data_IF_206125923458
#
_entry.id   IF_206125923458
#
_cell.length_a   1.000
_cell.length_b   1.000
_cell.length_c   1.000
_cell.angle_alpha   90.00
_cell.angle_beta   90.00
_cell.angle_gamma   90.00
#
_symmetry.space_group_name_H-M   'P 1'
#
loop_
_entity.id
_entity.type
_entity.pdbx_description
1 polymer ?
#
# COMPACT_ATOMS: atom_id res chain seq x y z
N UNK A 1 8.14 -9.90 12.71
CA UNK A 1 8.73 -8.68 12.58
C UNK A 1 8.18 -7.43 11.99
N UNK A 2 8.48 -6.03 12.79
CA UNK A 2 7.70 -4.33 12.17
C UNK A 2 9.12 -4.06 10.95
N UNK A 3 8.91 -3.48 10.22
CA UNK A 3 10.18 -2.56 9.29
C UNK A 3 9.52 -1.41 9.40
N UNK A 4 10.60 0.07 9.51
CA UNK A 4 10.00 1.50 9.02
C UNK A 4 10.72 1.32 7.77
N UNK A 5 10.06 1.77 6.80
CA UNK A 5 10.64 2.07 6.10
C UNK A 5 10.57 3.86 5.09
N UNK A 6 11.83 4.41 4.82
CA UNK A 6 11.94 6.08 4.52
C UNK A 6 11.38 6.14 3.34
N UNK A 7 11.04 7.19 2.60
CA UNK A 7 11.02 7.15 1.25
C UNK A 7 12.30 6.95 0.93
N UNK A 8 13.27 7.94 0.77
CA UNK A 8 14.74 7.10 0.37
C UNK A 8 15.51 6.20 0.44
N UNK A 9 14.13 5.13 0.64
CA UNK A 9 15.19 3.26 0.45
C UNK A 9 15.95 3.23 1.70
N UNK A 10 15.83 4.10 3.01
CA UNK A 10 16.26 3.41 4.24
C UNK A 10 15.48 2.42 5.18
N UNK A 11 15.82 1.46 5.60
CA UNK A 11 15.22 0.90 7.17
C UNK A 11 15.33 0.72 7.92
N UNK A 12 14.12 0.84 9.12
CA UNK A 12 14.73 0.50 10.33
C UNK A 12 13.72 -0.66 11.34
N UNK A 13 14.01 -1.74 11.63
CA UNK A 13 13.51 -3.02 12.06
C UNK A 13 13.34 -2.71 13.63
N UNK A 14 12.01 -2.68 13.61
CA UNK A 14 11.25 -3.02 15.26
C UNK A 14 11.22 -4.02 15.93
N UNK A 15 12.26 -4.25 16.98
CA UNK A 15 12.05 -5.87 17.57
C UNK A 15 10.99 -5.98 18.03
N UNK A 16 10.20 -7.27 18.57
CA UNK A 16 9.54 -8.07 19.30
C UNK A 16 9.27 -7.14 20.35
N UNK A 17 8.49 -6.27 21.13
CA UNK A 17 8.18 -6.07 22.65
C UNK A 17 8.97 -4.83 22.86
N UNK A 18 9.32 -3.99 21.78
CA UNK A 18 9.96 -2.52 21.69
C UNK A 18 8.35 -1.62 22.04
N UNK A 19 7.73 -1.32 23.15
CA UNK A 19 6.72 -0.44 22.71
C UNK A 19 7.25 1.06 21.78
N UNK A 20 6.09 1.95 21.60
CA UNK A 20 6.40 3.39 20.69
C UNK A 20 7.54 4.00 21.65
N UNK A 21 7.03 3.79 23.05
CA UNK A 21 8.17 5.06 23.66
C UNK A 21 9.30 4.51 23.88
N UNK A 22 9.51 3.33 24.05
CA UNK A 22 10.89 2.19 24.11
C UNK A 22 11.68 2.26 22.60
N UNK A 23 11.13 2.77 21.50
CA UNK A 23 11.45 3.28 19.95
C UNK A 23 11.85 4.21 20.12
N UNK A 24 11.21 4.93 20.92
CA UNK A 24 11.41 6.97 21.03
C UNK A 24 12.76 7.30 21.74
N UNK A 25 12.94 6.17 23.11
CA UNK A 25 13.79 6.76 23.68
C UNK A 25 15.09 5.86 23.29
N UNK A 26 15.00 5.03 22.59
CA UNK A 26 16.29 3.81 22.01
C UNK A 26 16.84 4.24 20.97
N UNK A 27 16.48 5.28 20.37
CA UNK A 27 16.69 5.86 18.91
C UNK A 27 16.61 7.23 19.24
N UNK A 28 17.86 8.27 18.37
CA UNK A 28 17.45 9.52 18.40
C UNK A 28 16.87 9.77 17.46
N UNK A 29 15.44 9.83 18.02
CA UNK A 29 14.34 10.04 17.34
C UNK A 29 14.45 11.31 16.16
N UNK A 30 15.08 12.22 16.83
CA UNK A 30 15.22 13.26 15.41
C UNK A 30 15.94 13.30 14.58
N UNK A 31 17.00 12.58 14.39
CA UNK A 31 17.13 11.64 13.80
C UNK A 31 17.13 10.89 12.62
N UNK A 32 15.94 9.53 13.22
CA UNK A 32 15.00 9.02 12.41
C UNK A 32 13.95 9.75 11.62
N UNK A 33 13.44 10.88 12.47
CA UNK A 33 12.60 11.40 11.91
C UNK A 33 12.71 12.75 10.65
N UNK A 34 14.52 12.87 11.09
CA UNK A 34 14.89 13.79 9.82
C UNK A 34 15.16 12.78 8.32
N UNK A 35 15.87 11.78 8.47
CA UNK A 35 15.95 10.88 7.90
C UNK A 35 14.70 10.03 6.84
N UNK A 36 13.32 10.11 7.89
CA UNK A 36 12.55 9.41 7.49
C UNK A 36 11.66 10.29 6.17
N UNK A 37 11.85 11.58 6.94
CA UNK A 37 10.92 13.04 6.19
C UNK A 37 9.34 12.66 6.38
N UNK A 38 8.50 13.14 5.26
CA UNK A 38 7.09 12.82 5.37
C UNK A 38 7.00 11.99 4.45
N UNK A 39 6.37 10.77 5.72
CA UNK A 39 6.02 9.50 4.61
C UNK A 39 6.31 8.12 4.64
N UNK A 40 7.21 8.08 5.42
CA UNK A 40 7.44 6.67 6.22
C UNK A 40 6.21 6.29 6.23
N UNK A 41 6.68 4.48 5.61
CA UNK A 41 5.60 3.27 5.92
C UNK A 41 6.43 2.52 6.83
N UNK A 42 5.29 2.08 7.24
CA UNK A 42 5.28 1.15 7.85
C UNK A 42 4.86 -0.24 7.91
N UNK A 43 5.37 -1.20 7.75
CA UNK A 43 4.95 -2.38 7.53
C UNK A 43 5.21 -3.45 8.69
N UNK A 44 4.13 -4.82 8.77
CA UNK A 44 4.06 -5.48 9.59
C UNK A 44 4.61 -6.96 8.59
N UNK A 45 5.69 -7.59 9.20
CA UNK A 45 6.04 -8.64 8.55
C UNK A 45 5.69 -9.92 8.73
N UNK A 46 5.21 -10.93 8.40
CA UNK A 46 4.22 -12.39 9.01
C UNK A 46 5.53 -12.92 8.74
N UNK A 47 5.48 -14.28 10.01
CA UNK A 47 6.67 -15.57 9.89
C UNK A 47 6.57 -16.13 8.21
N UNK A 48 5.19 -16.24 7.29
CA UNK A 48 5.46 -16.91 6.30
C UNK A 48 6.31 -15.79 5.40
N UNK A 49 6.45 -14.72 5.18
CA UNK A 49 7.04 -14.14 4.44
C UNK A 49 8.22 -13.99 4.21
N UNK A 50 8.84 -14.32 2.87
CA UNK A 50 10.21 -14.02 2.76
C UNK A 50 11.01 -12.99 1.95
N UNK A 51 10.00 -12.81 1.34
CA UNK A 51 10.26 -11.34 0.79
C UNK A 51 9.93 -9.94 1.37
N UNK A 52 10.80 -8.77 1.18
CA UNK A 52 9.94 -7.45 1.08
C UNK A 52 10.31 -6.77 -0.88
N UNK A 53 8.81 -6.17 -0.98
CA UNK A 53 9.20 -5.35 -2.12
C UNK A 53 8.63 -4.36 -1.93
N UNK A 54 9.86 -3.48 -2.38
CA UNK A 54 9.81 -2.26 -2.20
C UNK A 54 9.30 -1.15 -3.50
N UNK A 55 8.62 -0.06 -3.31
CA UNK A 55 7.87 0.42 -4.44
C UNK A 55 7.92 1.87 -4.22
N UNK A 56 8.21 2.48 -5.47
CA UNK A 56 8.87 3.99 -5.89
C UNK A 56 7.16 4.36 -6.81
N UNK A 57 7.28 5.81 -6.25
CA UNK A 57 6.24 6.66 -7.17
C UNK A 57 5.99 6.77 -8.11
N UNK A 58 7.19 6.36 -8.96
CA UNK A 58 7.28 5.86 -10.54
C UNK A 58 6.64 4.71 -11.01
N UNK A 59 6.10 4.05 -9.94
CA UNK A 59 6.06 2.14 -10.52
C UNK A 59 7.02 1.43 -10.57
N UNK A 60 8.84 1.92 -10.25
CA UNK A 60 9.54 0.86 -10.00
C UNK A 60 9.26 0.12 -8.75
N UNK A 61 9.76 -0.96 -8.83
CA UNK A 61 10.02 -1.97 -7.54
C UNK A 61 11.49 -2.38 -7.32
N UNK A 62 11.50 -2.89 -6.18
CA UNK A 62 12.42 -3.90 -5.91
C UNK A 62 11.86 -5.39 -4.96
N UNK A 63 12.62 -6.20 -5.38
CA UNK A 63 12.49 -7.84 -4.25
C UNK A 63 13.54 -7.62 -3.42
N UNK A 64 13.45 -7.68 -2.42
CA UNK A 64 14.61 -8.01 -1.23
C UNK A 64 14.55 -9.32 -0.10
N UNK A 65 15.33 -10.01 0.12
CA UNK A 65 15.26 -10.73 1.14
C UNK A 65 14.49 -10.06 2.07
N UNK A 66 13.70 -11.33 2.91
CA UNK A 66 13.28 -10.09 4.27
C UNK A 66 14.05 -10.42 5.06
N UNK A 67 14.68 -11.31 5.58
CA UNK A 67 15.38 -12.35 6.91
C UNK A 67 16.87 -10.83 6.44
N UNK A 68 17.35 -10.71 5.67
CA UNK A 68 18.02 -9.21 5.20
C UNK A 68 17.90 -8.35 5.64
N UNK A 69 16.86 -7.55 5.55
CA UNK A 69 15.80 -6.73 5.66
C UNK A 69 15.59 -6.38 7.52
N UNK A 70 15.33 -7.38 8.14
CA UNK A 70 15.03 -7.65 9.38
C UNK A 70 16.30 -7.63 10.44
N UNK A 71 17.31 -8.19 9.43
CA UNK A 71 18.73 -8.00 10.30
C UNK A 71 19.58 -6.39 9.83
N UNK A 72 19.09 -5.78 9.36
CA UNK A 72 19.64 -4.56 8.87
C UNK A 72 20.00 -3.90 10.36
N UNK A 73 21.39 -2.90 9.97
CA UNK A 73 21.30 -2.27 10.76
C UNK A 73 20.68 -0.62 10.67
N UNK A 74 20.02 -0.22 11.76
CA UNK A 74 19.32 1.15 11.92
C UNK A 74 19.56 2.24 10.92
N UNK A 75 18.89 2.31 9.87
CA UNK A 75 18.97 3.28 9.01
C UNK A 75 19.90 2.98 7.62
N UNK A 76 20.15 1.46 7.38
CA UNK A 76 20.49 1.24 6.52
C UNK A 76 20.28 1.53 5.08
N UNK A 77 20.71 2.01 4.04
CA UNK A 77 20.70 2.28 2.30
C UNK A 77 19.93 0.39 2.13
N UNK A 78 18.98 0.47 2.00
CA UNK A 78 18.60 -0.95 1.56
C UNK A 78 17.96 -1.21 -0.23
N UNK A 79 17.77 0.43 -0.39
CA UNK A 79 17.00 0.54 -1.79
C UNK A 79 17.87 1.92 -2.11
N UNK A 80 18.45 1.96 -3.33
CA UNK A 80 18.24 3.37 -4.11
C UNK A 80 17.66 3.86 -4.77
N UNK A 81 17.13 4.67 -4.37
CA UNK A 81 15.65 5.64 -5.07
C UNK A 81 16.06 6.73 -6.52
N UNK A 82 17.17 6.84 -6.39
CA UNK A 82 17.43 7.34 -7.90
C UNK A 82 16.90 9.48 -7.20
N UNK A 83 15.81 9.53 -8.20
CA UNK A 83 15.03 10.88 -8.72
C UNK A 83 13.44 10.29 -8.66
N UNK A 84 13.65 9.22 -7.52
CA UNK A 84 11.91 8.96 -7.06
C UNK A 84 12.11 8.73 -5.45
N UNK A 85 10.85 7.84 -4.69
CA UNK A 85 10.73 8.06 -3.69
C UNK A 85 9.92 6.58 -3.41
N UNK A 86 10.08 6.05 -2.55
CA UNK A 86 9.30 5.11 -2.21
C UNK A 86 8.31 5.44 -1.48
N UNK A 87 7.24 4.87 -1.70
CA UNK A 87 5.59 5.42 -1.53
C UNK A 87 5.06 3.93 -0.67
N UNK A 88 5.38 2.91 -0.75
CA UNK A 88 4.58 1.52 -0.24
C UNK A 88 5.92 0.52 -0.16
N UNK A 89 5.19 -0.71 0.43
CA UNK A 89 6.33 -1.83 0.50
C UNK A 89 5.52 -2.70 1.13
N UNK A 90 5.50 -4.43 0.52
CA UNK A 90 4.74 -5.56 0.60
C UNK A 90 5.71 -6.68 1.30
N UNK A 91 5.52 -7.00 2.47
CA UNK A 91 6.08 -8.26 2.52
C UNK A 91 5.02 -9.19 2.14
N UNK A 92 5.70 -10.36 1.38
CA UNK A 92 5.25 -11.49 0.64
C UNK A 92 5.81 -12.41 0.19
N UNK A 93 5.69 -13.51 -0.04
CA UNK A 93 6.08 -14.76 -0.50
C UNK A 93 6.72 -14.98 -1.82
N UNK A 94 7.41 -15.57 -2.94
CA UNK A 94 7.75 -16.30 -4.10
C UNK A 94 6.10 -16.31 -4.99
N UNK A 95 5.56 -17.02 -4.34
CA UNK A 95 3.67 -17.53 -5.07
C UNK A 95 2.60 -16.12 -4.72
N UNK A 96 2.92 -15.32 -4.21
CA UNK A 96 2.24 -14.19 -4.06
C UNK A 96 2.15 -13.90 -5.66
N UNK A 97 1.08 -12.75 -5.68
CA UNK A 97 1.03 -11.90 -6.59
C UNK A 97 0.99 -10.30 -5.59
N UNK A 98 1.31 -9.23 -6.41
CA UNK A 98 0.81 -7.68 -6.06
C UNK A 98 -0.35 -7.11 -6.36
N UNK A 99 -0.91 -6.09 -5.87
CA UNK A 99 -1.64 -5.30 -6.64
C UNK A 99 -1.21 -3.96 -6.62
N UNK A 100 -1.12 -3.41 -8.00
CA UNK A 100 -0.21 -1.88 -7.90
C UNK A 100 -1.68 -0.74 -8.22
N UNK A 101 -2.17 -0.12 -7.54
CA UNK A 101 -2.75 0.80 -7.71
C UNK A 101 -2.00 2.47 -8.36
N UNK A 102 -2.44 2.86 -9.07
CA UNK A 102 -2.11 4.11 -9.29
C UNK A 102 -3.04 5.50 -9.06
N UNK A 103 -2.55 7.03 -8.82
CA UNK A 103 -3.75 7.79 -8.34
C UNK A 103 -4.45 7.92 -9.37
N UNK A 104 -4.28 7.65 -10.94
CA UNK A 104 -5.46 8.15 -11.46
C UNK A 104 -6.51 6.74 -11.57
N UNK A 105 -6.28 5.76 -10.53
CA UNK A 105 -7.21 4.65 -10.70
C UNK A 105 -7.01 3.57 -11.63
N UNK A 106 -5.96 3.06 -11.97
CA UNK A 106 -4.94 2.29 -12.64
C UNK A 106 -4.81 1.25 -11.77
N UNK A 107 -5.32 -0.19 -12.21
CA UNK A 107 -4.66 -1.36 -11.65
C UNK A 107 -3.87 -2.63 -12.49
N UNK A 108 -3.06 -2.83 -12.03
CA UNK A 108 -2.28 -4.21 -12.19
C UNK A 108 -1.77 -5.20 -11.50
N UNK A 109 -1.43 -5.95 -11.42
CA UNK A 109 -1.51 -7.93 -10.67
C UNK A 109 -0.22 -8.33 -11.31
N UNK A 110 0.94 -8.34 -10.41
CA UNK A 110 2.05 -9.02 -10.83
C UNK A 110 2.56 -10.54 -9.96
N UNK A 111 2.95 -11.16 -10.03
CA UNK A 111 3.17 -12.32 -9.24
C UNK A 111 5.04 -11.89 -8.55
N UNK A 112 5.04 -12.02 -7.66
CA UNK A 112 6.36 -11.84 -7.13
C UNK A 112 7.39 -11.93 -7.52
N UNK A 113 7.11 -13.63 -8.14
CA UNK A 113 8.47 -14.63 -9.10
C UNK A 113 9.06 -13.82 -10.15
N UNK A 114 8.26 -12.92 -10.66
CA UNK A 114 8.70 -12.07 -11.98
C UNK A 114 9.75 -11.23 -11.59
N UNK A 115 9.74 -10.57 -10.12
CA UNK A 115 10.99 -9.94 -9.49
C UNK A 115 12.09 -10.59 -9.33
N UNK A 116 13.36 -10.58 -9.68
CA UNK A 116 14.25 -11.01 -9.28
C UNK A 116 14.99 -10.71 -7.74
N UNK A 117 14.79 -12.00 -7.00
CA UNK A 117 15.62 -11.43 -5.51
C UNK A 117 17.00 -10.83 -5.71
N UNK A 118 17.16 -9.77 -5.39
CA UNK A 118 18.24 -8.74 -4.89
C UNK A 118 18.91 -9.29 -3.52
N UNK A 119 19.80 -9.36 -4.00
CA UNK A 119 20.51 -9.85 -2.40
C UNK A 119 21.59 -8.85 -2.15
N UNK A 120 21.97 -7.67 -3.03
CA UNK A 120 23.02 -6.93 -2.03
C UNK A 120 22.21 -5.46 -2.13
N UNK A 121 22.68 -4.65 -1.00
CA UNK A 121 22.23 -3.14 -0.42
C UNK A 121 21.84 -2.88 -1.31
N UNK A 122 21.28 -1.41 -1.02
CA UNK A 122 21.62 -0.19 -2.08
C UNK A 122 21.11 -0.50 -3.44
N UNK A 123 20.86 -1.50 -3.64
CA UNK A 123 20.37 -2.34 -5.52
C UNK A 123 18.97 -1.08 -5.39
N UNK A 124 18.95 -0.59 -6.95
CA UNK A 124 18.44 0.21 -7.83
C UNK A 124 16.88 -0.64 -7.77
N UNK A 125 16.14 0.20 -8.32
CA UNK A 125 14.95 -0.07 -8.21
C UNK A 125 14.44 -0.68 -9.94
N UNK A 126 13.65 -1.59 -10.46
CA UNK A 126 13.74 -2.02 -11.29
C UNK A 126 12.07 -2.12 -11.76
N UNK A 127 11.77 -2.06 -13.39
CA UNK A 127 10.66 -2.25 -14.01
C UNK A 127 9.40 -2.49 -12.51
N UNK A 128 8.14 -2.10 -12.83
CA UNK A 128 7.00 -2.72 -12.01
C UNK A 128 5.63 -2.61 -13.03
N UNK A 129 5.11 -1.25 -12.14
CA UNK A 129 3.91 -0.96 -13.36
C UNK A 129 4.08 0.35 -14.03
N UNK A 130 3.67 0.15 -15.15
CA UNK A 130 4.41 1.20 -16.29
C UNK A 130 3.16 2.83 -16.31
N UNK A 131 3.81 4.06 -15.05
CA UNK A 131 2.95 5.01 -15.28
C UNK A 131 3.26 5.72 -16.14
N UNK A 132 2.59 5.48 -17.28
CA UNK A 132 2.92 6.64 -18.83
C UNK A 132 2.09 7.62 -18.66
N UNK A 133 0.96 8.17 -17.88
CA UNK A 133 0.18 9.18 -17.74
C UNK A 133 0.48 10.33 -16.89
N UNK A 134 0.77 11.45 -18.09
CA UNK A 134 1.30 12.76 -17.39
C UNK A 134 1.03 13.21 -16.47
N UNK A 135 1.37 13.23 -14.76
CA UNK A 135 0.89 13.64 -13.49
C UNK A 135 0.31 12.49 -12.87
N UNK A 136 0.17 11.30 -13.56
CA UNK A 136 -0.06 9.74 -12.57
C UNK A 136 0.99 9.21 -12.14
N UNK A 137 1.08 8.37 -10.70
CA UNK A 137 1.71 8.28 -9.47
C UNK A 137 1.29 6.67 -9.30
N UNK A 138 2.11 6.06 -9.14
CA UNK A 138 1.54 4.76 -8.23
C UNK A 138 1.13 5.57 -6.27
N UNK A 139 -0.01 4.96 -6.04
CA UNK A 139 -0.62 5.21 -4.93
C UNK A 139 -0.36 3.86 -3.49
N UNK A 140 -1.02 2.92 -3.98
CA UNK A 140 -0.24 1.95 -3.19
C UNK A 140 -0.12 0.47 -3.71
N UNK A 141 0.67 -0.58 -3.29
CA UNK A 141 0.93 -2.06 -3.45
C UNK A 141 0.38 -2.61 -2.40
N UNK A 142 -0.33 -3.94 -2.94
CA UNK A 142 -0.90 -4.53 -2.01
C UNK A 142 -0.42 -6.15 -2.58
N UNK A 143 -0.44 -7.14 -1.49
CA UNK A 143 -0.45 -8.39 -1.38
C UNK A 143 -1.95 -8.74 -2.06
N UNK A 144 -2.10 -9.20 -3.20
CA UNK A 144 -3.42 -9.65 -3.78
C UNK A 144 -3.81 -10.82 -2.82
N UNK A 145 -5.34 -10.85 -2.38
CA UNK A 145 -6.19 -11.44 -1.88
C UNK A 145 -7.62 -11.63 -2.34
N UNK A 146 -7.48 -12.86 -3.01
CA UNK A 146 -8.87 -13.09 -4.03
C UNK A 146 -10.01 -13.56 -3.28
N UNK A 147 -10.06 -13.52 -2.17
CA UNK A 147 -11.66 -14.22 -1.44
C UNK A 147 -11.84 -12.52 -0.54
N UNK A 148 -10.92 -11.41 -0.43
CA UNK A 148 -11.49 -10.35 0.44
C UNK A 148 -11.87 -9.03 -0.56
N UNK A 149 -12.59 -8.36 0.08
CA UNK A 149 -13.08 -6.78 -0.50
C UNK A 149 -12.12 -5.95 -0.62
N UNK A 150 -11.92 -5.64 -1.91
CA UNK A 150 -11.07 -4.65 -2.01
C UNK A 150 -11.80 -3.02 -1.70
N UNK A 151 -11.46 -2.36 -0.74
CA UNK A 151 -11.67 -0.95 -0.82
C UNK A 151 -10.84 -0.11 -1.15
N UNK A 152 -11.36 0.63 -2.38
CA UNK A 152 -10.61 2.26 -2.97
C UNK A 152 -11.17 3.39 -2.66
N UNK A 153 -10.48 4.29 -2.16
CA UNK A 153 -11.04 6.05 -1.30
C UNK A 153 -9.79 6.73 -2.58
N UNK A 154 -11.21 7.64 -2.73
CA UNK A 154 -10.58 8.86 -3.72
C UNK A 154 -10.80 9.95 -2.46
N UNK A 155 -9.26 11.22 -3.41
CA UNK A 155 -9.32 12.36 -2.43
C UNK A 155 -10.78 13.08 -1.91
N UNK A 156 -11.57 13.34 -3.28
CA UNK A 156 -12.90 13.73 -2.96
C UNK A 156 -14.00 12.93 -1.83
N UNK A 157 -13.40 11.49 -1.89
CA UNK A 157 -14.32 11.13 -0.49
C UNK A 157 -15.13 10.02 -1.16
N UNK A 158 -15.15 9.49 -2.49
CA UNK A 158 -15.51 8.24 -2.75
C UNK A 158 -15.36 7.29 -2.51
N UNK A 159 -16.01 6.12 -2.57
CA UNK A 159 -15.63 5.02 -1.86
C UNK A 159 -16.35 3.79 -2.96
N UNK A 160 -15.39 3.20 -3.24
CA UNK A 160 -15.98 1.70 -4.14
C UNK A 160 -15.36 0.71 -3.20
N UNK A 161 -15.75 -0.54 -2.99
CA UNK A 161 -15.25 -1.94 -2.82
C UNK A 161 -15.53 -2.84 -4.32
N UNK A 162 -14.48 -3.31 -4.16
CA UNK A 162 -14.90 -4.85 -4.91
C UNK A 162 -14.33 -5.53 -4.92
N UNK A 163 -15.59 -6.92 -4.79
CA UNK A 163 -15.11 -8.42 -4.84
C UNK A 163 -13.85 -8.49 -5.36
N UNK A 164 -12.71 -9.03 -4.80
CA UNK A 164 -11.71 -9.87 -6.42
C UNK A 164 -11.72 -11.04 -5.55
N UNK A 165 -12.89 -11.55 -6.21
CA UNK A 165 -13.09 -12.99 -6.56
C UNK A 165 -12.42 -13.07 -8.36
N UNK A 166 -12.24 -14.41 -8.19
CA UNK A 166 -11.67 -14.89 -9.59
C UNK A 166 -12.60 -14.65 -10.98
N UNK A 167 -13.49 -14.23 -11.05
CA UNK A 167 -14.67 -13.22 -11.64
C UNK A 167 -14.02 -12.20 -12.09
N UNK A 168 -14.35 -11.36 -11.04
CA UNK A 168 -14.67 -9.68 -10.93
C UNK A 168 -12.75 -9.45 -11.50
N UNK A 169 -12.26 -10.16 -10.88
CA UNK A 169 -10.47 -10.27 -11.24
C UNK A 169 -9.72 -10.66 -12.31
N UNK A 170 -10.55 -11.38 -12.97
CA UNK A 170 -9.82 -12.11 -14.16
C UNK A 170 -9.74 -10.80 -15.47
N UNK A 171 -10.38 -9.68 -15.04
CA UNK A 171 -10.16 -8.23 -16.15
C UNK A 171 -8.80 -7.49 -15.58
N UNK A 172 -8.56 -7.73 -14.41
CA UNK A 172 -7.35 -7.36 -13.75
C UNK A 172 -5.95 -8.17 -13.93
N UNK A 173 -5.89 -8.05 -15.60
CA UNK A 173 -4.91 -8.96 -16.16
C UNK A 173 -3.85 -9.46 -15.52
N UNK A 174 -3.07 -10.52 -14.93
CA UNK A 174 -1.89 -10.95 -14.93
C UNK A 174 -1.21 -10.80 -15.92
N UNK A 175 -0.49 -9.53 -15.85
CA UNK A 175 0.33 -9.17 -17.26
C UNK A 175 1.77 -10.56 -17.28
N UNK A 176 1.88 -10.65 -18.58
CA UNK A 176 3.10 -11.68 -18.57
C UNK A 176 4.28 -10.50 -18.59
N UNK A 177 4.10 -9.30 -18.87
CA UNK A 177 5.56 -7.96 -18.42
C UNK A 177 5.46 -7.43 -17.22
N UNK A 178 6.74 -6.76 -17.26
CA UNK A 178 6.60 -5.58 -15.88
C UNK A 178 6.16 -4.41 -16.05
N UNK A 179 6.03 -4.15 -17.78
CA UNK A 179 6.12 -2.73 -18.01
C UNK A 179 4.42 -2.53 -18.80
N UNK A 180 3.57 -2.46 -18.23
CA UNK A 180 2.41 -2.79 -18.45
C UNK A 180 1.14 -1.42 -17.51
N UNK A 181 0.34 -0.87 -18.57
CA UNK A 181 -0.12 0.45 -17.91
C UNK A 181 -1.68 0.11 -16.61
N UNK A 182 -1.54 -1.16 -16.77
CA UNK A 182 -2.95 -1.95 -15.70
C UNK A 182 -4.16 -1.45 -15.86
N UNK A 183 -4.94 -1.19 -16.09
CA UNK A 183 -6.62 -1.49 -16.62
C UNK A 183 -7.32 -0.37 -15.76
N UNK A 184 -8.34 0.20 -15.86
CA UNK A 184 -9.49 1.13 -14.92
C UNK A 184 -10.09 0.34 -14.15
N UNK A 185 -9.67 0.74 -12.29
CA UNK A 185 -10.70 -0.06 -11.50
C UNK A 185 -11.02 1.18 -10.88
N UNK A 186 -10.93 2.38 -10.98
CA UNK A 186 -11.74 3.20 -10.24
C UNK A 186 -12.21 4.53 -11.48
N UNK A 187 -13.24 4.82 -11.35
CA UNK A 187 -13.67 6.24 -12.59
C UNK A 187 -13.63 7.04 -11.79
N UNK A 188 -12.84 8.11 -11.84
CA UNK A 188 -11.92 9.76 -11.38
C UNK A 188 -12.63 10.51 -12.14
N UNK A 189 -13.29 12.06 -11.74
CA UNK A 189 -13.69 12.80 -12.60
C UNK A 189 -12.79 14.48 -12.14
N UNK A 190 -12.51 14.71 -13.37
CA UNK A 190 -11.85 15.75 -12.82
C UNK A 190 -10.14 16.04 -12.39
N UNK A 191 -10.21 16.75 -11.20
CA UNK A 191 -9.30 16.27 -10.76
C UNK A 191 -8.69 15.56 -9.15
N UNK A 192 -10.06 14.69 -9.39
CA UNK A 192 -9.69 13.51 -8.18
C UNK A 192 -9.20 12.56 -8.51
N UNK A 193 -8.52 11.87 -7.44
CA UNK A 193 -7.12 11.17 -7.58
C UNK A 193 -7.33 9.74 -6.72
N UNK A 194 -7.08 8.60 -6.56
CA UNK A 194 -6.81 7.54 -5.79
C UNK A 194 -6.04 8.08 -4.35
N UNK A 195 -6.46 7.69 -3.72
CA UNK A 195 -4.95 8.40 -2.12
C UNK A 195 -5.03 6.93 -1.23
N UNK A 196 -5.71 6.04 -1.26
CA UNK A 196 -5.33 4.71 -0.38
C UNK A 196 -6.25 3.91 -1.21
N UNK A 197 -6.02 2.87 -0.62
CA UNK A 197 -6.87 1.52 -0.83
C UNK A 197 -6.50 0.30 -0.39
N UNK A 198 -7.29 -0.60 0.59
CA UNK A 198 -7.01 -1.73 1.69
C UNK A 198 -7.55 -3.23 1.40
N UNK A 199 -7.67 -3.50 1.80
CA UNK A 199 -8.46 -5.02 2.47
C UNK A 199 -8.97 -4.80 3.54
N UNK A 200 -10.28 -4.88 3.73
CA UNK A 200 -11.01 -4.48 4.99
C UNK A 200 -12.06 -5.58 5.10
N UNK A 201 -12.12 -5.79 6.28
CA UNK A 201 -13.20 -7.07 6.93
C UNK A 201 -14.55 -6.66 6.88
N UNK A 202 -14.70 -5.44 8.33
CA UNK A 202 -15.83 -5.00 8.65
C UNK A 202 -16.10 -3.50 8.61
N UNK A 203 -14.90 -2.75 8.74
CA UNK A 203 -14.99 -1.19 8.60
C UNK A 203 -13.71 -1.03 7.71
N UNK A 204 -14.18 0.49 7.33
CA UNK A 204 -13.33 1.39 7.30
C UNK A 204 -13.74 3.07 7.64
N UNK A 205 -12.34 3.57 7.60
CA UNK A 205 -12.17 4.58 8.41
C UNK A 205 -11.56 5.75 7.64
N UNK A 206 -12.16 6.36 7.35
CA UNK A 206 -11.57 8.31 6.24
C UNK A 206 -11.05 8.98 6.88
N UNK A 207 -9.99 9.64 7.26
CA UNK A 207 -9.54 10.72 7.57
C UNK A 207 -9.16 11.67 6.65
N UNK A 208 -9.81 12.97 6.69
CA UNK A 208 -9.28 14.48 5.94
C UNK A 208 -8.77 15.18 6.56
N UNK A 209 -8.31 16.16 5.19
CA UNK A 209 -7.03 17.13 6.35
C UNK A 209 -7.32 17.97 7.17
N UNK A 210 -8.74 18.27 7.42
CA UNK A 210 -9.16 18.86 8.10
C UNK A 210 -9.48 18.35 9.75
N UNK A 211 -9.23 17.25 9.53
CA UNK A 211 -8.89 16.51 10.94
C UNK A 211 -10.87 15.72 11.14
N UNK A 212 -11.57 15.62 10.17
CA UNK A 212 -12.95 14.71 10.45
C UNK A 212 -12.09 13.41 9.52
N UNK A 213 -13.53 12.29 10.83
CA UNK A 213 -13.38 10.90 10.36
C UNK A 213 -14.97 10.63 10.00
N UNK A 214 -14.88 9.41 9.54
CA UNK A 214 -15.85 9.05 8.92
C UNK A 214 -15.94 7.20 9.09
N UNK A 215 -16.23 6.84 9.42
CA UNK A 215 -16.53 5.56 9.46
C UNK A 215 -17.61 4.63 8.36
N UNK A 216 -17.12 3.74 7.62
CA UNK A 216 -18.46 2.96 7.32
C UNK A 216 -18.10 1.39 7.41
N UNK A 217 -18.84 0.48 7.52
CA UNK A 217 -19.20 -0.76 7.92
C UNK A 217 -18.99 -1.07 6.09
N UNK A 218 -18.16 -2.18 6.06
CA UNK A 218 -17.64 -2.87 4.19
C UNK A 218 -19.29 -3.18 3.75
N UNK A 219 -20.29 -3.82 4.31
CA UNK A 219 -21.38 -4.61 4.07
C UNK A 219 -21.97 -2.98 3.31
N UNK A 220 -22.41 -2.21 3.93
CA UNK A 220 -22.76 -0.68 3.51
C UNK A 220 -22.11 -0.23 2.25
N UNK A 221 -20.70 -0.54 2.13
CA UNK A 221 -20.21 0.10 0.59
C UNK A 221 -20.70 -0.76 -0.29
N UNK A 222 -21.83 -0.10 -1.40
CA UNK A 222 -22.12 -1.34 -2.45
C UNK A 222 -20.93 -1.87 -3.32
N UNK A 223 -21.32 -2.95 -3.54
CA UNK A 223 -20.15 -3.71 -4.12
C UNK A 223 -20.55 -3.47 -5.70
N UNK A 224 -19.50 -3.28 -6.35
CA UNK A 224 -19.79 -2.79 -7.84
C UNK A 224 -18.29 -3.51 -8.58
N UNK A 225 -18.69 -3.64 -9.79
CA UNK A 225 -17.19 -3.80 -10.97
C UNK A 225 -16.68 -2.81 -11.26
N UNK A 226 -15.47 -3.02 -11.31
CA UNK A 226 -14.24 -2.11 -11.35
C UNK A 226 -14.26 -0.81 -12.74
N UNK A 227 -13.92 -0.11 -12.78
CA UNK A 227 -14.61 1.16 -13.47
C UNK A 227 -15.80 2.05 -12.84
N UNK A 228 -16.17 1.90 -12.08
CA UNK A 228 -17.05 2.51 -11.30
C UNK A 228 -16.53 3.72 -10.25
N UNK A 229 -17.48 4.67 -10.34
CA UNK A 229 -17.41 5.74 -9.50
C UNK A 229 -17.33 5.47 -7.88
N UNK A 230 -18.29 4.41 -7.65
CA UNK A 230 -18.23 4.12 -6.25
C UNK A 230 -19.44 4.89 -6.16
N UNK A 231 -19.39 5.34 -4.24
CA UNK A 231 -20.69 6.13 -3.74
C UNK A 231 -19.74 7.57 -2.95
N UNK A 232 -20.28 8.36 -2.74
CA UNK A 232 -20.17 9.40 -2.00
C UNK A 232 -19.99 9.33 -0.44
N UNK A 233 -18.74 9.19 0.36
CA UNK A 233 -18.71 9.16 1.32
C UNK A 233 -18.70 10.16 2.38
N UNK A 234 -17.30 10.93 2.21
CA UNK A 234 -16.91 11.92 3.41
C UNK A 234 -16.94 13.14 2.26
N UNK A 235 -18.02 14.50 2.46
CA UNK A 235 -16.90 15.48 2.41
C UNK A 235 -16.17 16.14 2.61
N UNK A 236 -14.46 16.93 1.50
CA UNK A 236 -13.83 16.72 2.15
C UNK A 236 -12.52 16.23 1.35
N UNK A 237 -11.62 16.89 1.89
CA UNK A 237 -10.36 16.11 1.04
C UNK A 237 -9.72 15.16 1.63
N UNK A 238 -9.87 13.85 1.64
CA UNK A 238 -8.57 12.36 2.34
C UNK A 238 -7.90 12.15 1.84
N UNK A 239 -7.12 12.12 2.93
CA UNK A 239 -5.71 11.83 3.00
C UNK A 239 -5.31 10.48 3.56
N UNK A 240 -6.22 9.44 4.15
CA UNK A 240 -5.89 8.56 4.25
C UNK A 240 -6.99 7.20 4.98
N UNK A 241 -7.10 6.40 4.88
CA UNK A 241 -8.28 5.36 5.17
C UNK A 241 -6.88 4.67 6.05
N UNK A 242 -7.86 3.91 7.10
CA UNK A 242 -7.34 2.85 7.73
C UNK A 242 -8.74 1.69 7.79
N UNK A 243 -8.36 0.59 8.29
CA UNK A 243 -9.28 -0.68 8.86
C UNK A 243 -9.84 -0.84 10.09
N UNK A 244 -11.33 -0.56 9.99
CA UNK A 244 -11.58 -0.63 11.43
C UNK A 244 -12.34 -1.80 12.00
N UNK A 245 -12.02 -2.40 13.30
CA UNK A 245 -13.14 -3.60 13.73
C UNK A 245 -14.27 -2.73 14.53
N UNK A 246 -15.78 -3.20 13.72
CA UNK A 246 -16.59 -2.67 14.24
C UNK A 246 -17.05 -3.35 15.30
N UNK A 247 -17.21 -2.77 17.01
CA UNK A 247 -17.46 -3.17 18.00
C UNK A 247 -19.13 -2.94 18.25
N UNK A 248 -19.81 -4.14 17.97
CA UNK A 248 -21.37 -3.55 18.08
C UNK A 248 -21.47 -3.79 19.65
N UNK A 249 -21.86 -3.49 20.50
CA UNK A 249 -22.21 -3.35 22.14
C UNK A 249 -23.50 -3.62 21.59
N UNK A 250 -23.81 -4.88 22.08
CA UNK A 250 -24.98 -5.30 22.22
C UNK A 250 -25.57 -4.72 23.58
N UNK A 251 -26.12 -4.51 23.68
CA UNK A 251 -27.04 -3.05 24.98
C UNK A 251 -28.17 -4.44 25.46
N UNK A 252 -27.95 -5.01 26.28
CA UNK A 252 -28.35 -5.74 26.76
C UNK A 252 -29.91 -4.97 26.80
N UNK A 253 -30.91 -5.99 26.55
CA UNK A 253 -32.62 -5.57 26.54
C UNK A 253 -32.83 -6.10 27.80
#
# INVERSE_FOLDING_TARGET
HKVILSRDGRAWNISKGISVEDFVEGIEWEDCRAAMGDGAVLISCPDSADSLVCVAENGRSVRLPLDKVVTAYPGSQIVRTDETCIIDACCCSESDELLYISRKGKAMRVAVSRYTLRKDWGCGLVDGMNIIYEGDMLCRCLVYQPERSLTVISQQGKLLALLTDREATKKISVTKGVTVQGVDLMRLSGTDVVVDALYAEQGVIMLTNNGKARGYAVDDITRVNRNSSGITGIAGQVVRAVEATITVNQEEK
#
